data_IF_118145700268
#
_entry.id   IF_118145700268
#
_cell.length_a   1.000
_cell.length_b   1.000
_cell.length_c   1.000
_cell.angle_alpha   90.00
_cell.angle_beta   90.00
_cell.angle_gamma   90.00
#
_symmetry.space_group_name_H-M   'P 1'
#
loop_
_entity.id
_entity.type
_entity.pdbx_description
1 polymer ?
#
# COMPACT_ATOMS: atom_id res chain seq x y z
N UNK A 1 -7.12 -10.44 -8.40
CA UNK A 1 -7.76 -8.79 -7.58
C UNK A 1 -7.83 -9.40 -6.10
N UNK A 2 -6.87 -8.83 -4.98
CA UNK A 2 -6.73 -9.50 -3.69
C UNK A 2 -7.40 -7.72 -3.08
N UNK A 3 -8.50 -8.04 -2.01
CA UNK A 3 -8.79 -6.70 -1.56
C UNK A 3 -8.13 -6.30 -0.69
N UNK A 4 -7.49 -5.08 0.01
CA UNK A 4 -6.83 -4.93 1.12
C UNK A 4 -6.92 -3.70 1.77
N UNK A 5 -6.43 -3.16 2.80
CA UNK A 5 -7.02 -2.45 3.68
C UNK A 5 -5.73 -1.44 3.90
N UNK A 6 -6.00 -0.29 4.28
CA UNK A 6 -4.43 0.51 4.91
C UNK A 6 -4.20 -0.29 6.37
N UNK A 7 -3.00 -0.99 6.55
CA UNK A 7 -2.96 -1.58 7.83
C UNK A 7 -1.88 -0.13 9.09
N UNK A 8 -1.07 0.54 8.29
CA UNK A 8 -0.83 1.51 8.73
C UNK A 8 0.40 2.18 8.24
N UNK A 9 0.90 3.36 8.36
CA UNK A 9 1.70 4.29 7.76
C UNK A 9 3.12 4.26 8.80
N UNK A 10 4.34 4.15 8.27
CA UNK A 10 5.55 4.03 8.87
C UNK A 10 6.21 5.06 8.53
N UNK A 11 7.34 5.35 10.03
CA UNK A 11 8.41 6.28 9.14
C UNK A 11 9.66 5.81 9.38
N UNK A 12 10.71 5.58 8.55
CA UNK A 12 12.09 5.60 8.68
C UNK A 12 12.91 6.27 9.61
N UNK A 13 13.04 5.97 10.48
CA UNK A 13 13.57 6.77 11.15
C UNK A 13 15.53 7.67 10.95
N UNK A 14 15.82 6.60 9.79
CA UNK A 14 17.12 6.30 9.47
C UNK A 14 17.45 7.37 8.59
N UNK A 15 16.28 7.69 7.46
CA UNK A 15 16.26 8.33 6.31
C UNK A 15 14.94 8.80 6.15
N UNK A 16 13.70 9.26 7.30
CA UNK A 16 12.85 9.83 6.95
C UNK A 16 11.98 9.26 6.24
N UNK A 17 12.32 8.31 5.43
CA UNK A 17 11.38 8.31 4.08
C UNK A 17 10.06 6.93 4.92
N UNK A 18 8.97 7.03 4.36
CA UNK A 18 7.24 6.81 4.49
C UNK A 18 6.96 5.60 3.74
N UNK A 19 6.68 4.86 4.39
CA UNK A 19 6.12 3.55 3.80
C UNK A 19 4.25 3.29 4.27
N UNK A 20 3.36 2.68 3.38
CA UNK A 20 1.98 2.80 3.58
C UNK A 20 2.47 1.44 3.60
N UNK A 21 1.59 0.38 4.23
CA UNK A 21 1.83 -1.06 4.92
C UNK A 21 0.05 -0.87 4.45
N UNK A 22 -0.22 -1.81 2.81
CA UNK A 22 -1.57 -2.68 2.93
C UNK A 22 -1.47 -4.08 3.46
N UNK A 23 -2.64 -4.39 4.36
CA UNK A 23 -2.95 -6.00 4.76
C UNK A 23 -4.24 -6.61 3.42
N UNK A 24 -3.54 -7.33 3.70
CA UNK A 24 -4.79 -8.48 2.63
C UNK A 24 -5.84 -8.70 4.02
N UNK A 25 -7.28 -8.72 3.84
CA UNK A 25 -8.48 -8.73 4.87
C UNK A 25 -8.47 -9.97 5.29
N UNK A 26 -8.39 -11.11 4.59
CA UNK A 26 -8.42 -12.54 5.12
C UNK A 26 -7.29 -13.40 5.59
N UNK A 27 -5.85 -12.70 5.15
CA UNK A 27 -4.43 -13.30 5.58
C UNK A 27 -3.98 -12.63 6.07
N UNK A 28 -2.50 -12.82 6.80
CA UNK A 28 -1.64 -12.38 7.03
C UNK A 28 -0.24 -11.66 5.94
N UNK A 29 -0.97 -11.51 5.08
CA UNK A 29 -0.11 -10.81 3.69
C UNK A 29 -0.27 -9.74 3.77
N UNK A 30 1.01 -9.02 3.66
CA UNK A 30 1.38 -7.51 3.59
C UNK A 30 1.81 -6.89 2.49
N UNK A 31 1.67 -5.68 1.40
CA UNK A 31 2.14 -5.24 1.14
C UNK A 31 2.71 -3.27 1.15
N UNK A 32 3.86 -3.83 1.55
CA UNK A 32 4.60 -2.27 1.97
C UNK A 32 4.64 -1.50 0.64
N UNK A 33 4.35 -0.20 0.52
CA UNK A 33 4.49 0.83 -0.61
C UNK A 33 4.98 1.85 -0.11
N UNK A 34 6.67 2.46 -0.60
CA UNK A 34 7.33 3.63 -0.32
C UNK A 34 6.64 5.20 -0.53
N UNK A 35 6.05 5.74 -0.33
CA UNK A 35 5.33 6.92 -0.37
C UNK A 35 6.08 8.04 -0.40
N UNK A 36 5.80 9.61 -0.70
CA UNK A 36 6.26 10.49 -0.57
C UNK A 36 5.56 11.05 0.93
N UNK A 37 6.16 11.96 1.39
CA UNK A 37 6.02 12.42 2.80
C UNK A 37 4.50 13.18 2.64
N UNK A 38 4.28 14.07 1.99
CA UNK A 38 2.81 14.76 1.23
C UNK A 38 2.18 13.60 1.58
N UNK A 39 1.85 12.64 0.59
CA UNK A 39 0.83 11.95 0.47
C UNK A 39 0.54 10.98 1.61
N UNK A 40 1.55 10.27 2.44
CA UNK A 40 1.35 9.72 3.86
C UNK A 40 0.59 10.63 4.78
N UNK A 41 1.07 12.05 4.85
CA UNK A 41 0.72 12.64 5.88
C UNK A 41 -0.68 13.55 5.36
N UNK A 42 -1.56 12.80 4.26
CA UNK A 42 -2.56 13.24 3.83
C UNK A 42 -3.45 12.11 3.93
N UNK A 43 -3.22 10.96 3.60
CA UNK A 43 -3.58 9.24 4.39
C UNK A 43 -3.96 9.71 5.81
N UNK A 44 -3.06 9.48 6.41
CA UNK A 44 -2.73 9.46 8.14
C UNK A 44 -3.70 10.71 8.82
N UNK A 45 -3.92 12.14 8.32
CA UNK A 45 -4.93 12.88 8.66
C UNK A 45 -5.82 12.36 8.52
N UNK A 46 -6.25 11.53 6.99
CA UNK A 46 -8.07 11.29 7.02
C UNK A 46 -8.43 9.68 8.05
N UNK A 47 -7.13 8.86 8.12
CA UNK A 47 -7.45 7.88 8.84
C UNK A 47 -7.66 7.78 10.12
N UNK A 48 -7.26 9.40 10.83
CA UNK A 48 -6.96 9.86 12.21
C UNK A 48 -8.39 10.58 12.37
N UNK A 49 -8.84 11.03 11.37
CA UNK A 49 -10.73 11.68 11.96
C UNK A 49 -10.09 13.28 11.94
N UNK A 50 -8.72 13.33 11.97
CA UNK A 50 -8.50 15.06 11.97
C UNK A 50 -9.41 16.26 11.39
N UNK A 51 -9.38 16.86 11.80
CA UNK A 51 -10.40 18.11 10.78
C UNK A 51 -9.15 19.18 10.42
N UNK A 52 -9.31 19.51 9.07
CA UNK A 52 -8.79 20.16 8.48
C UNK A 52 -9.57 21.35 8.04
N UNK A 53 -8.53 22.73 8.07
CA UNK A 53 -9.59 24.25 8.02
C UNK A 53 -9.75 24.06 6.53
N UNK A 54 -9.19 23.71 5.85
CA UNK A 54 -9.42 23.50 4.20
C UNK A 54 -9.23 22.57 3.56
N UNK A 55 -9.89 22.05 2.67
CA UNK A 55 -9.60 20.66 1.64
C UNK A 55 -7.91 20.44 1.45
N UNK A 56 -7.74 19.46 1.58
CA UNK A 56 -6.42 19.32 1.07
C UNK A 56 -6.56 18.35 -0.62
N UNK A 57 -5.31 18.37 -0.87
CA UNK A 57 -5.34 17.68 -2.67
C UNK A 57 -6.32 17.01 -3.12
N UNK A 58 -6.25 15.59 -2.07
CA UNK A 58 -7.02 14.83 -2.40
C UNK A 58 -8.46 15.01 -2.01
N UNK A 59 -8.74 15.78 -1.20
CA UNK A 59 -10.36 16.21 -0.90
C UNK A 59 -10.61 17.29 -1.71
N UNK A 60 -9.94 17.65 -2.74
CA UNK A 60 -10.28 19.13 -3.62
C UNK A 60 -10.65 17.71 -5.03
N UNK A 61 -9.53 17.27 -5.34
CA UNK A 61 -9.70 15.81 -6.53
C UNK A 61 -10.51 15.00 -6.11
N UNK A 62 -11.49 14.51 -4.83
CA UNK A 62 -13.00 14.22 -4.98
C UNK A 62 -13.84 14.67 -5.16
N UNK A 63 -13.89 16.33 -4.60
CA UNK A 63 -15.02 17.21 -5.08
C UNK A 63 -14.90 17.57 -6.73
N UNK A 64 -13.65 17.85 -7.12
CA UNK A 64 -13.83 17.45 -8.76
C UNK A 64 -14.34 16.47 -9.29
N UNK A 65 -14.09 15.05 -9.06
CA UNK A 65 -14.71 14.17 -9.32
C UNK A 65 -16.27 14.33 -8.83
N UNK A 66 -16.35 14.36 -8.31
CA UNK A 66 -18.21 14.66 -8.12
C UNK A 66 -19.03 15.70 -8.63
N UNK A 67 -18.38 17.02 -8.33
CA UNK A 67 -18.73 17.63 -9.49
C UNK A 67 -19.12 17.71 -11.37
N UNK A 68 -18.10 16.33 -11.63
CA UNK A 68 -18.26 16.22 -12.92
C UNK A 68 -19.32 15.10 -12.90
N UNK A 69 -20.51 14.78 -11.88
CA UNK A 69 -21.26 13.44 -11.56
C UNK A 69 -20.51 12.24 -11.79
N UNK A 70 -19.12 11.94 -11.02
CA UNK A 70 -18.24 10.74 -11.28
C UNK A 70 -18.57 10.47 -9.92
N UNK A 71 -18.49 8.99 -9.77
CA UNK A 71 -18.02 7.94 -8.57
C UNK A 71 -17.21 7.13 -8.52
N UNK A 72 -16.09 7.80 -7.30
CA UNK A 72 -15.03 6.79 -7.50
C UNK A 72 -15.35 5.15 -7.15
N UNK A 73 -15.04 4.16 -7.66
CA UNK A 73 -15.36 2.64 -7.25
C UNK A 73 -15.02 1.96 -6.31
N UNK A 74 -13.65 2.06 -6.76
CA UNK A 74 -12.16 1.41 -6.36
C UNK A 74 -11.01 1.73 -6.55
N UNK A 75 -9.71 1.52 -5.96
CA UNK A 75 -8.51 1.48 -6.71
C UNK A 75 -7.75 0.33 -6.80
N UNK A 76 -7.24 0.21 -7.91
CA UNK A 76 -6.63 -1.36 -7.99
C UNK A 76 -4.69 -0.80 -7.78
N UNK A 77 -3.56 -1.52 -7.20
CA UNK A 77 -2.62 -1.65 -7.45
C UNK A 77 -2.21 -2.21 -8.26
N UNK A 78 -2.08 -2.20 -9.76
CA UNK A 78 -2.17 -3.20 -11.01
C UNK A 78 -0.72 -3.50 -11.45
N UNK A 79 0.07 -3.17 -11.08
CA UNK A 79 1.57 -3.45 -11.58
C UNK A 79 2.72 -2.65 -10.76
N UNK A 80 3.81 -3.97 -11.08
CA UNK A 80 5.09 -3.47 -10.39
C UNK A 80 6.10 -3.54 -11.61
N UNK A 81 6.76 -2.57 -11.73
CA UNK A 81 7.77 -2.22 -12.99
C UNK A 81 8.76 -1.68 -12.51
N UNK A 82 10.18 -2.45 -12.37
CA UNK A 82 11.68 -1.34 -12.10
C UNK A 82 11.19 -0.94 -11.42
N UNK A 83 10.72 -1.67 -10.26
CA UNK A 83 10.94 -0.82 -8.55
C UNK A 83 9.91 -0.24 -8.60
N UNK A 84 8.53 0.15 -9.77
CA UNK A 84 7.49 1.64 -9.51
C UNK A 84 6.40 0.49 -9.50
N UNK A 85 5.57 0.82 -8.82
CA UNK A 85 4.43 0.50 -8.48
C UNK A 85 3.31 1.51 -9.18
N UNK A 86 2.30 0.43 -10.15
CA UNK A 86 1.28 1.42 -11.08
C UNK A 86 -0.34 1.29 -10.00
N UNK A 87 -1.06 2.00 -10.61
CA UNK A 87 -2.34 1.76 -9.82
C UNK A 87 -3.18 2.65 -10.44
N UNK A 88 -4.27 2.68 -10.62
CA UNK A 88 -5.53 2.82 -11.43
C UNK A 88 -6.54 3.33 -10.58
N UNK A 89 -7.13 4.12 -10.83
CA UNK A 89 -8.74 4.60 -9.98
C UNK A 89 -9.73 4.31 -11.04
N UNK A 90 -10.58 3.89 -10.75
CA UNK A 90 -11.99 3.74 -11.60
C UNK A 90 -13.07 4.10 -10.70
N UNK A 91 -13.45 5.43 -11.78
CA UNK A 91 -14.86 5.98 -11.44
C UNK A 91 -15.22 5.72 -12.53
N UNK A 92 -16.78 5.93 -12.31
CA UNK A 92 -18.23 5.54 -12.64
C UNK A 92 -18.71 7.51 -13.18
N UNK A 93 -19.15 7.22 -14.75
CA UNK A 93 -19.42 8.87 -14.98
C UNK A 93 -20.41 8.11 -15.79
N UNK A 94 -21.53 9.14 -15.39
CA UNK A 94 -22.87 8.47 -16.64
C UNK A 94 -23.38 7.30 -16.78
N UNK A 95 -23.28 6.39 -16.02
CA UNK A 95 -23.11 4.72 -16.37
C UNK A 95 -22.30 4.19 -16.95
N UNK A 96 -20.83 4.51 -17.39
CA UNK A 96 -20.17 4.31 -18.38
C UNK A 96 -18.60 4.36 -17.27
N UNK A 97 -17.78 3.77 -16.70
CA UNK A 97 -16.78 3.02 -16.09
C UNK A 97 -15.61 3.24 -16.63
N UNK A 98 -14.42 4.64 -16.51
CA UNK A 98 -13.73 5.27 -16.47
C UNK A 98 -12.06 4.81 -15.53
N UNK A 99 -11.37 4.01 -16.54
CA UNK A 99 -9.75 3.96 -15.30
C UNK A 99 -8.96 4.70 -15.65
N UNK A 100 -8.30 5.69 -14.52
CA UNK A 100 -7.83 6.77 -14.48
C UNK A 100 -5.86 5.83 -13.85
N UNK A 101 -5.10 6.07 -14.49
CA UNK A 101 -3.40 5.63 -14.16
C UNK A 101 -3.06 6.76 -13.11
N UNK A 102 -2.67 6.36 -12.31
CA UNK A 102 -2.34 7.04 -10.65
C UNK A 102 -1.23 6.12 -9.78
N UNK A 103 -0.46 7.22 -9.32
CA UNK A 103 0.86 6.64 -8.16
C UNK A 103 -0.44 5.46 -7.44
N UNK A 104 -0.05 5.07 -6.64
CA UNK A 104 -0.53 4.19 -5.57
C UNK A 104 -0.61 5.23 -4.33
N UNK A 105 0.22 6.01 -3.67
CA UNK A 105 0.32 6.81 -3.15
C UNK A 105 -1.63 7.96 -3.55
N UNK A 106 -1.31 8.17 -4.44
CA UNK A 106 -2.54 9.02 -4.62
C UNK A 106 -3.42 8.34 -4.76
N UNK A 107 -3.74 7.21 -5.55
CA UNK A 107 -5.01 6.01 -5.34
C UNK A 107 -5.35 5.79 -4.07
N UNK A 108 -4.40 5.46 -2.72
CA UNK A 108 -4.83 4.99 -1.68
C UNK A 108 -5.37 6.00 -0.71
N UNK A 109 -4.43 7.18 -1.30
CA UNK A 109 -5.13 8.74 -0.70
C UNK A 109 -6.47 9.03 -0.68
N UNK A 110 -6.74 8.55 -1.92
CA UNK A 110 -8.42 9.57 -2.48
C UNK A 110 -8.96 7.91 -1.88
N UNK A 111 -8.70 6.97 -2.01
CA UNK A 111 -9.99 5.76 -1.17
C UNK A 111 -9.83 5.87 0.19
N UNK A 112 -9.30 6.11 0.86
CA UNK A 112 -9.87 6.06 2.03
C UNK A 112 -10.69 7.68 2.75
N UNK A 113 -10.69 8.13 1.75
CA UNK A 113 -11.52 10.10 1.45
C UNK A 113 -12.69 9.42 1.32
N UNK A 114 -13.11 8.38 0.20
CA UNK A 114 -14.06 7.72 0.12
C UNK A 114 -14.88 6.67 0.49
N UNK A 115 -14.03 6.39 1.29
CA UNK A 115 -14.28 4.66 1.51
C UNK A 115 -14.00 3.73 0.92
N UNK A 116 -13.84 4.01 -0.62
CA UNK A 116 -13.47 2.72 -2.06
C UNK A 116 -12.62 2.09 -1.28
N UNK A 117 -13.13 0.64 -2.05
CA UNK A 117 -12.43 -0.81 -1.88
C UNK A 117 -11.03 -0.29 -2.25
N UNK A 118 -9.62 -1.15 -2.05
CA UNK A 118 -8.56 -0.92 -2.05
C UNK A 118 -8.44 -2.55 -2.68
N UNK A 119 -7.24 -2.47 -4.38
CA UNK A 119 -7.52 -3.82 -4.40
C UNK A 119 -5.95 -4.00 -4.92
N UNK A 120 -5.10 -5.21 -4.64
CA UNK A 120 -3.65 -5.57 -5.00
C UNK A 120 -3.93 -6.45 -6.39
N UNK A 121 -3.26 -6.79 -7.86
CA UNK A 121 -2.85 -7.18 -8.48
C UNK A 121 -2.24 -8.93 -7.80
N UNK A 122 -2.64 -9.79 -7.59
CA UNK A 122 -2.13 -11.08 -7.52
C UNK A 122 -0.42 -11.13 -7.89
N UNK A 123 -0.40 -10.68 -9.06
CA UNK A 123 1.32 -10.33 -9.57
C UNK A 123 2.23 -9.46 -8.65
N UNK A 124 1.43 -8.64 -8.28
CA UNK A 124 2.25 -7.78 -7.64
C UNK A 124 2.34 -8.21 -5.93
N UNK A 125 1.41 -8.82 -5.63
CA UNK A 125 1.02 -9.68 -4.36
C UNK A 125 2.88 -10.47 -4.16
N UNK A 126 2.72 -11.27 -5.27
CA UNK A 126 3.33 -12.53 -5.26
C UNK A 126 4.96 -11.67 -5.86
N UNK A 127 5.61 -10.43 -6.28
CA UNK A 127 6.78 -10.15 -6.38
C UNK A 127 7.17 -9.06 -5.51
N UNK A 128 5.94 -8.41 -4.43
CA UNK A 128 6.49 -7.87 -3.42
C UNK A 128 5.52 -7.55 -2.13
N UNK A 129 4.62 -8.79 -1.87
CA UNK A 129 4.13 -9.48 -0.94
C UNK A 129 4.90 -10.10 0.29
N UNK A 130 4.68 -9.58 1.59
CA UNK A 130 5.47 -10.26 2.51
C UNK A 130 4.59 -10.85 3.28
N UNK A 131 4.84 -12.02 4.29
CA UNK A 131 4.20 -12.62 5.40
C UNK A 131 4.44 -12.25 6.88
N UNK A 132 4.02 -11.74 7.80
CA UNK A 132 4.41 -11.57 9.02
C UNK A 132 3.60 -12.76 9.53
N UNK A 133 4.64 -13.24 10.97
CA UNK A 133 3.71 -14.09 12.00
C UNK A 133 2.94 -13.05 13.02
N UNK A 134 1.63 -13.70 13.13
CA UNK A 134 0.86 -13.25 13.76
C UNK A 134 1.36 -12.83 15.68
N UNK A 135 2.04 -13.73 16.22
CA UNK A 135 2.34 -13.20 17.11
C UNK A 135 3.42 -12.41 17.59
N UNK A 136 4.40 -12.63 17.02
CA UNK A 136 6.00 -12.01 17.24
C UNK A 136 6.56 -10.88 16.00
N UNK A 137 5.36 -10.79 14.70
CA UNK A 137 5.24 -9.74 14.22
C UNK A 137 6.35 -10.14 12.97
N UNK A 138 6.96 -10.81 13.74
CA UNK A 138 8.38 -11.34 12.72
C UNK A 138 7.99 -11.72 11.20
N UNK A 139 8.84 -11.26 10.09
CA UNK A 139 9.06 -12.04 8.90
C UNK A 139 8.82 -13.45 8.78
N UNK A 140 7.78 -14.12 7.90
CA UNK A 140 7.89 -15.90 8.15
C UNK A 140 8.61 -15.14 6.15
N UNK A 141 9.53 -16.85 5.96
CA UNK A 141 9.93 -17.20 5.10
C UNK A 141 8.64 -17.43 3.93
N UNK A 142 8.56 -17.43 3.09
CA UNK A 142 7.69 -17.53 1.79
C UNK A 142 7.88 -18.84 1.69
N UNK A 143 6.94 -19.80 1.95
CA UNK A 143 6.30 -21.36 2.12
C UNK A 143 6.69 -22.18 0.59
N UNK A 144 6.01 -20.81 -0.31
CA UNK A 144 6.30 -20.93 -1.85
C UNK A 144 7.64 -21.08 -2.60
N UNK A 145 8.65 -20.65 -1.54
CA UNK A 145 10.00 -20.65 -2.44
C UNK A 145 10.50 -22.80 -1.91
N UNK A 146 10.12 -23.13 -0.93
CA UNK A 146 10.61 -24.69 -0.54
C UNK A 146 10.48 -25.49 -1.80
N UNK A 147 9.10 -25.31 -2.72
CA UNK A 147 8.80 -25.69 -3.98
C UNK A 147 9.20 -25.81 -5.40
N UNK A 148 10.17 -24.69 -5.53
CA UNK A 148 11.03 -24.65 -7.10
C UNK A 148 12.32 -24.32 -6.97
N UNK A 149 13.30 -25.53 -6.26
CA UNK A 149 14.40 -25.42 -6.78
C UNK A 149 14.35 -26.31 -8.02
N UNK A 150 14.23 -25.64 -8.79
CA UNK A 150 14.71 -26.36 -10.28
C UNK A 150 14.73 -25.10 -10.97
N UNK A 151 16.04 -24.87 -11.66
CA UNK A 151 16.84 -24.11 -13.05
C UNK A 151 15.59 -23.08 -13.99
N UNK A 152 16.69 -22.44 -13.89
CA UNK A 152 16.66 -21.03 -14.96
C UNK A 152 16.27 -19.82 -14.70
N UNK A 153 17.02 -19.02 -14.23
CA UNK A 153 17.30 -17.56 -14.07
C UNK A 153 18.21 -16.93 -13.32
N UNK A 154 19.65 -17.14 -13.20
CA UNK A 154 20.11 -15.85 -12.50
C UNK A 154 20.26 -14.72 -12.85
N UNK A 155 19.73 -13.65 -12.83
CA UNK A 155 20.12 -12.50 -13.18
C UNK A 155 19.14 -11.13 -12.53
N UNK A 156 17.97 -11.14 -10.75
CA UNK A 156 17.50 -10.34 -10.71
C UNK A 156 17.60 -10.19 -8.97
N UNK A 157 17.61 -11.76 -8.40
CA UNK A 157 17.74 -11.71 -7.43
C UNK A 157 18.86 -11.21 -6.48
N UNK A 158 19.34 -10.30 -6.85
CA UNK A 158 20.17 -9.94 -5.78
C UNK A 158 19.82 -8.22 -5.65
N UNK A 159 18.98 -7.78 -6.91
CA UNK A 159 18.56 -6.47 -6.42
C UNK A 159 17.27 -6.51 -5.05
N UNK A 160 16.65 -8.00 -5.80
CA UNK A 160 15.70 -7.75 -5.17
C UNK A 160 15.80 -8.20 -3.17
N UNK A 161 16.98 -9.14 -3.48
CA UNK A 161 17.19 -9.45 -1.73
C UNK A 161 18.07 -7.96 -0.98
N UNK A 162 18.62 -6.90 -1.88
CA UNK A 162 19.06 -6.00 -1.05
C UNK A 162 18.14 -5.16 -0.79
N UNK A 163 16.56 -5.45 -1.15
CA UNK A 163 15.27 -4.36 -1.13
C UNK A 163 14.65 -5.13 -0.31
N UNK A 164 14.67 -5.99 -0.29
CA UNK A 164 14.09 -6.74 0.80
C UNK A 164 15.24 -6.86 2.30
N UNK A 165 16.30 -6.75 2.22
CA UNK A 165 16.86 -6.62 3.04
C UNK A 165 16.97 -5.34 3.88
N UNK A 166 16.66 -3.90 2.98
CA UNK A 166 16.55 -2.82 3.76
C UNK A 166 15.26 -2.67 4.15
N UNK A 167 14.27 -3.34 3.70
CA UNK A 167 12.87 -3.24 4.13
C UNK A 167 12.67 -4.18 5.60
N UNK A 168 13.85 -5.25 5.72
CA UNK A 168 14.08 -6.40 6.80
C UNK A 168 14.82 -5.47 7.96
N UNK A 169 15.25 -4.79 7.45
CA UNK A 169 16.92 -3.48 8.45
C UNK A 169 15.87 -2.48 8.95
N UNK A 170 14.49 -2.29 8.31
CA UNK A 170 13.42 -1.45 8.21
C UNK A 170 12.45 -1.95 9.25
N UNK A 171 11.82 -3.20 9.35
CA UNK A 171 11.09 -3.46 10.12
C UNK A 171 12.16 -4.14 11.81
N UNK A 172 13.39 -4.61 11.61
CA UNK A 172 13.70 -5.08 12.76
C UNK A 172 14.80 -4.01 13.49
N UNK A 173 14.58 -2.70 13.30
CA UNK A 173 14.58 -1.67 13.34
C UNK A 173 13.45 -0.82 14.60
N UNK A 174 12.29 -1.38 14.08
CA UNK A 174 11.15 -0.98 14.13
C UNK A 174 10.97 -1.68 15.93
N UNK A 175 10.65 -0.41 16.71
CA UNK A 175 10.63 -1.14 18.31
C UNK A 175 8.80 -1.39 18.37
N UNK A 176 9.00 -2.87 18.83
CA UNK A 176 7.81 -3.31 18.45
C UNK A 176 6.99 -3.07 20.01
N UNK A 177 7.22 -2.21 20.56
CA UNK A 177 6.78 -2.01 22.07
C UNK A 177 5.40 -0.93 21.59
N UNK A 178 5.24 0.27 20.48
CA UNK A 178 4.37 0.83 20.22
C UNK A 178 2.90 0.40 19.90
N UNK A 179 3.00 -0.70 19.93
CA UNK A 179 1.93 -1.64 19.28
C UNK A 179 0.94 -1.92 20.09
N UNK A 180 1.14 -1.69 20.94
CA UNK A 180 0.18 -2.33 22.58
C UNK A 180 -0.36 -1.10 23.18
N UNK A 181 0.17 -0.07 23.35
CA UNK A 181 -0.52 1.21 23.59
C UNK A 181 -1.60 1.71 23.50
N UNK A 182 -2.39 1.27 22.03
CA UNK A 182 -3.75 2.15 21.61
C UNK A 182 -4.83 1.57 21.31
N UNK A 183 -4.83 0.42 23.07
CA UNK A 183 -5.88 -0.70 23.02
C UNK A 183 -6.41 -0.19 24.58
N UNK A 184 -6.68 1.05 25.33
CA UNK A 184 -7.16 1.73 26.00
C UNK A 184 -8.06 2.62 25.94
#
# INVERSE_FOLDING_TARGET
MIEMVVDSIRVSLMNYQRVVILKEKETNRYLPIWIGAAEADAIAVKLQGVPVPRPLTHDLLQSVVDAFGGRIQSIVVSDLKNDTFFAKILIAVNGNQMEIDSRPSDAIALAVRVSAPIFVDESVLERAGIWLDKESGKLLPDESESSKKSEGNIVNDEEMKKKASAFYDFINTMDLDDFDKRKS
#
